data_IF_949583007079
#
_entry.id   IF_949583007079
#
_cell.length_a   1.000
_cell.length_b   1.000
_cell.length_c   1.000
_cell.angle_alpha   90.00
_cell.angle_beta   90.00
_cell.angle_gamma   90.00
#
_symmetry.space_group_name_H-M   'P 1'
#
loop_
_entity.id
_entity.type
_entity.pdbx_description
1 polymer ?
#
# COMPACT_ATOMS: atom_id res chain seq x y z
N UNK A 1 -2.28 -5.84 9.32
CA UNK A 1 -3.17 -5.61 8.48
C UNK A 1 -4.61 -5.24 8.93
N UNK A 2 -5.28 -3.85 9.46
CA UNK A 2 -6.45 -3.75 10.10
C UNK A 2 -7.58 -2.88 9.50
N UNK A 3 -8.90 -3.41 8.95
CA UNK A 3 -10.02 -2.67 9.12
C UNK A 3 -10.27 -1.35 9.83
N UNK A 4 -10.53 -0.04 8.93
CA UNK A 4 -10.34 1.30 9.67
C UNK A 4 -11.81 1.16 9.15
N UNK A 5 -12.96 0.75 8.67
CA UNK A 5 -14.38 0.75 8.67
C UNK A 5 -14.47 2.49 8.42
N UNK A 6 -14.33 3.21 6.99
CA UNK A 6 -14.41 4.58 7.16
C UNK A 6 -13.65 5.68 8.77
N UNK A 7 -13.08 5.04 9.61
CA UNK A 7 -12.79 5.57 10.30
C UNK A 7 -10.83 6.45 10.28
N UNK A 8 -10.67 7.86 10.51
CA UNK A 8 -9.47 8.10 10.20
C UNK A 8 -8.75 7.52 11.12
N UNK A 9 -7.18 7.57 10.98
CA UNK A 9 -6.24 7.04 11.67
C UNK A 9 -6.40 7.77 13.21
N UNK A 10 -6.95 9.13 13.16
CA UNK A 10 -6.79 10.51 14.05
C UNK A 10 -7.55 9.73 14.80
N UNK A 11 -9.11 8.96 14.31
CA UNK A 11 -9.88 8.79 15.29
C UNK A 11 -9.95 7.37 15.80
N UNK A 12 -8.93 6.32 15.25
CA UNK A 12 -8.55 4.91 15.73
C UNK A 12 -7.78 5.42 17.12
N UNK A 13 -6.69 6.77 16.44
CA UNK A 13 -5.82 6.40 17.76
C UNK A 13 -4.89 5.24 18.04
N UNK A 14 -4.38 4.54 16.59
CA UNK A 14 -3.68 3.46 15.94
C UNK A 14 -2.67 3.58 15.80
N UNK A 15 -1.32 2.94 16.34
CA UNK A 15 -0.13 3.75 15.58
C UNK A 15 -0.16 2.99 14.46
N UNK A 16 0.11 3.62 13.04
CA UNK A 16 0.46 2.66 11.80
C UNK A 16 0.05 4.35 10.73
N UNK A 17 -0.47 3.41 9.33
CA UNK A 17 -0.40 4.67 8.17
C UNK A 17 -1.43 3.52 7.27
N UNK A 18 -1.55 4.76 6.46
CA UNK A 18 -3.07 4.41 5.72
C UNK A 18 -2.42 3.08 4.55
N UNK A 19 -3.63 2.11 4.00
CA UNK A 19 -3.10 0.96 3.39
C UNK A 19 -2.99 1.63 1.65
N UNK A 20 -3.10 -0.22 1.00
CA UNK A 20 -3.81 0.17 -0.31
C UNK A 20 -4.63 0.74 -0.87
N UNK A 21 -4.69 0.82 -1.96
CA UNK A 21 -5.43 1.73 -2.56
C UNK A 21 -7.20 1.09 -2.50
N UNK A 22 -8.39 1.99 -2.55
CA UNK A 22 -9.19 1.71 -2.56
C UNK A 22 -10.24 2.69 -3.15
N UNK A 23 -11.86 2.22 -3.14
CA UNK A 23 -12.40 3.10 -3.84
C UNK A 23 -13.16 4.22 -3.09
N UNK A 24 -13.23 5.09 -2.61
CA UNK A 24 -12.83 6.29 -1.98
C UNK A 24 -13.94 7.11 -1.65
N UNK A 25 -14.86 6.78 -2.21
CA UNK A 25 -16.61 7.24 -2.17
C UNK A 25 -17.10 6.39 -1.24
N UNK A 26 -17.16 5.12 -0.49
CA UNK A 26 -17.17 3.88 0.23
C UNK A 26 -16.77 3.49 0.74
N UNK A 27 -15.51 4.09 1.59
CA UNK A 27 -14.53 3.65 2.59
C UNK A 27 -15.20 2.64 3.58
N UNK A 28 -16.28 2.43 3.68
CA UNK A 28 -16.90 1.81 4.90
C UNK A 28 -17.42 0.27 4.51
N UNK A 29 -17.45 -0.18 2.87
CA UNK A 29 -18.13 -1.51 2.09
C UNK A 29 -17.13 -2.05 1.20
N UNK A 30 -16.62 -2.91 2.25
CA UNK A 30 -15.76 -3.57 1.40
C UNK A 30 -16.45 -4.60 0.37
N UNK A 31 -17.09 -4.41 -0.10
CA UNK A 31 -17.72 -5.24 -1.52
C UNK A 31 -17.56 -4.19 -2.85
N UNK A 32 -17.21 -2.62 -2.09
CA UNK A 32 -17.08 -1.58 -3.13
C UNK A 32 -16.13 -1.18 -3.17
N UNK A 33 -15.23 -2.12 -2.60
CA UNK A 33 -13.38 -1.47 -2.37
C UNK A 33 -12.73 -1.53 -3.57
N UNK A 34 -12.69 -1.77 -4.62
CA UNK A 34 -11.56 -1.67 -5.20
C UNK A 34 -10.56 -2.54 -5.17
N UNK A 35 -10.85 -3.66 -6.29
CA UNK A 35 -9.78 -4.86 -5.76
C UNK A 35 -7.97 -4.29 -5.78
N UNK A 36 -7.65 -4.30 -4.25
CA UNK A 36 -6.38 -4.19 -4.29
C UNK A 36 -5.76 -4.64 -3.21
N UNK A 37 -4.54 -5.78 -3.62
CA UNK A 37 -4.55 -6.73 -2.84
C UNK A 37 -4.10 -6.72 -1.02
N UNK A 38 -5.31 -7.36 -0.27
CA UNK A 38 -4.63 -6.98 0.97
C UNK A 38 -4.78 -8.27 1.93
N UNK A 39 -4.10 -8.87 2.39
CA UNK A 39 -4.33 -10.20 3.31
C UNK A 39 -3.68 -9.96 4.53
N UNK A 40 -4.30 -10.88 5.30
CA UNK A 40 -4.05 -10.92 6.74
C UNK A 40 -4.11 -12.32 7.14
N UNK A 41 -3.28 -12.93 7.58
CA UNK A 41 -3.02 -14.62 8.41
C UNK A 41 -3.61 -15.49 7.00
N UNK A 42 -3.11 -15.67 5.43
CA UNK A 42 -4.14 -16.61 4.84
C UNK A 42 -5.46 -15.83 4.30
N UNK A 43 -5.97 -14.74 5.09
CA UNK A 43 -7.59 -14.36 4.66
C UNK A 43 -7.48 -12.99 3.75
N UNK A 44 -8.16 -12.89 3.13
CA UNK A 44 -8.45 -11.21 2.31
C UNK A 44 -8.76 -10.55 3.21
N UNK A 45 -8.19 -9.11 3.38
CA UNK A 45 -9.01 -8.48 4.03
C UNK A 45 -10.15 -7.75 3.80
N UNK A 46 -10.41 -7.34 2.71
CA UNK A 46 -11.84 -6.96 1.85
C UNK A 46 -12.17 -8.00 0.88
N UNK A 47 -13.36 -8.20 0.12
CA UNK A 47 -13.84 -8.39 -1.35
C UNK A 47 -12.59 -8.45 -1.87
N UNK A 48 -12.16 -8.92 -3.07
CA UNK A 48 -11.26 -9.01 -3.81
C UNK A 48 -9.70 -8.77 -3.88
N UNK A 49 -9.59 -8.89 -2.19
CA UNK A 49 -8.54 -8.65 -1.38
C UNK A 49 -7.34 -9.56 -1.63
N UNK A 50 -7.50 -10.61 -2.68
CA UNK A 50 -6.70 -11.54 -3.43
C UNK A 50 -5.95 -10.93 -4.51
N UNK A 51 -6.70 -9.98 -5.19
CA UNK A 51 -5.96 -9.50 -6.38
C UNK A 51 -5.84 -7.54 -6.49
N UNK A 52 -5.00 -7.79 -7.63
CA UNK A 52 -4.16 -5.92 -7.46
C UNK A 52 -5.07 -5.11 -8.16
N UNK A 53 -5.81 -5.56 -9.19
CA UNK A 53 -6.53 -4.92 -9.68
C UNK A 53 -8.32 -5.86 -10.56
N UNK A 54 -8.70 -5.26 -11.46
CA UNK A 54 -10.21 -5.94 -12.20
C UNK A 54 -9.81 -6.34 -13.76
N UNK A 55 -8.50 -5.81 -14.01
CA UNK A 55 -8.31 -5.91 -15.52
C UNK A 55 -6.35 -7.27 -15.53
N UNK A 56 -6.82 -7.93 -14.53
CA UNK A 56 -5.78 -9.21 -14.64
C UNK A 56 -3.90 -8.41 -14.75
N UNK A 57 -3.96 -7.31 -14.73
CA UNK A 57 -2.56 -6.79 -14.49
C UNK A 57 -1.44 -7.15 -13.25
N UNK A 58 -0.51 -7.45 -13.78
CA UNK A 58 0.67 -7.48 -12.35
C UNK A 58 1.45 -6.55 -12.01
N UNK A 59 0.27 -6.38 -10.20
CA UNK A 59 1.31 -4.87 -10.21
C UNK A 59 2.54 -5.46 -8.34
N UNK A 60 3.23 -5.03 -8.45
CA UNK A 60 3.76 -5.08 -7.18
C UNK A 60 3.31 -5.60 -5.56
N UNK A 61 3.81 -6.06 -4.98
CA UNK A 61 3.61 -6.91 -3.87
C UNK A 61 4.26 -7.21 -2.96
N UNK A 62 4.36 -6.64 -1.81
CA UNK A 62 4.93 -7.27 -0.68
C UNK A 62 4.10 -8.56 0.24
N UNK A 63 4.78 -9.52 0.49
CA UNK A 63 4.51 -10.53 1.30
C UNK A 63 5.42 -10.87 2.18
N UNK A 64 4.75 -10.90 3.40
CA UNK A 64 5.39 -11.23 4.78
C UNK A 64 5.07 -12.63 4.73
N UNK A 65 5.91 -13.44 5.21
CA UNK A 65 5.42 -15.03 5.32
C UNK A 65 5.87 -15.32 6.91
N UNK A 66 6.64 -14.82 7.64
CA UNK A 66 6.61 -14.84 9.10
C UNK A 66 7.73 -14.78 9.52
N UNK A 67 8.36 -14.57 8.53
CA UNK A 67 10.21 -14.61 8.41
C UNK A 67 10.54 -13.66 7.97
N UNK A 68 10.35 -13.41 6.34
CA UNK A 68 10.91 -12.70 5.59
C UNK A 68 10.11 -11.95 5.02
N UNK A 69 9.85 -11.08 4.30
CA UNK A 69 9.25 -9.97 3.56
C UNK A 69 9.85 -10.23 1.88
N UNK A 70 8.85 -10.78 0.99
CA UNK A 70 9.07 -11.22 -0.50
C UNK A 70 8.42 -9.87 -1.27
N UNK A 71 9.59 -9.76 -2.32
CA UNK A 71 8.29 -8.99 -3.24
C UNK A 71 8.08 -9.47 -5.06
N UNK A 72 7.20 -9.74 -4.82
CA UNK A 72 6.44 -10.32 -6.31
C UNK A 72 5.50 -9.45 -6.80
N UNK A 73 5.99 -9.35 -8.38
CA UNK A 73 4.58 -9.34 -9.49
C UNK A 73 3.63 -10.02 -9.47
N UNK A 74 2.23 -9.71 -8.99
CA UNK A 74 1.04 -10.79 -9.13
C UNK A 74 0.30 -9.94 -9.13
N UNK A 75 -0.85 -10.80 -10.05
CA UNK A 75 -2.23 -10.07 -10.29
C UNK A 75 -3.15 -11.08 -9.29
N UNK A 76 -3.18 -12.28 -8.96
CA UNK A 76 -4.00 -13.06 -7.94
C UNK A 76 -2.89 -13.54 -6.93
N UNK A 77 -2.84 -13.49 -5.70
CA UNK A 77 -2.14 -13.97 -4.41
C UNK A 77 -2.91 -15.80 -4.46
N UNK A 78 -3.49 -15.90 -4.68
CA UNK A 78 -4.01 -17.21 -4.42
C UNK A 78 -3.52 -18.44 -5.22
N UNK A 79 -3.51 -17.76 -6.59
CA UNK A 79 -2.89 -18.96 -7.88
C UNK A 79 -1.64 -18.89 -7.89
N UNK A 80 -0.80 -17.33 -8.11
CA UNK A 80 0.23 -17.32 -8.14
C UNK A 80 1.52 -17.20 -6.31
N UNK A 81 1.00 -17.60 -5.33
CA UNK A 81 1.78 -17.55 -4.84
C UNK A 81 1.29 -18.55 -3.49
N UNK A 82 1.88 -19.67 -3.23
CA UNK A 82 1.85 -21.05 -2.72
C UNK A 82 2.34 -21.16 -1.19
N UNK A 83 3.04 -19.92 -0.42
CA UNK A 83 3.48 -20.36 1.08
C UNK A 83 2.56 -19.57 1.38
N UNK A 84 3.07 -19.41 3.03
CA UNK A 84 2.20 -18.93 4.56
C UNK A 84 2.32 -17.43 3.80
N UNK A 85 0.69 -16.73 4.27
CA UNK A 85 1.21 -15.32 4.01
C UNK A 85 0.67 -14.58 5.59
N UNK A 86 1.32 -14.48 6.19
CA UNK A 86 0.84 -13.66 7.42
C UNK A 86 0.82 -12.09 7.18
N UNK A 87 1.05 -11.41 6.07
CA UNK A 87 -0.20 -10.50 5.92
C UNK A 87 0.82 -9.96 4.39
N UNK A 88 0.11 -9.23 3.28
CA UNK A 88 0.92 -8.98 1.97
C UNK A 88 0.03 -7.73 1.39
N UNK A 89 0.21 -7.18 0.68
CA UNK A 89 -0.46 -5.60 0.57
C UNK A 89 0.65 -5.62 -1.01
N UNK A 90 -0.88 -5.30 -2.04
CA UNK A 90 -0.66 -4.48 -3.16
C UNK A 90 -0.45 -2.99 -3.50
N UNK A 91 0.42 -2.44 -4.78
CA UNK A 91 0.45 -1.32 -4.65
C UNK A 91 1.61 -0.52 -5.73
N UNK A 92 1.61 0.14 -6.60
CA UNK A 92 2.74 0.14 -7.49
C UNK A 92 4.07 0.01 -7.17
N UNK A 93 4.55 -0.45 -8.18
CA UNK A 93 6.13 -0.79 -7.37
C UNK A 93 6.69 0.27 -8.02
N UNK A 94 7.62 0.36 -6.67
CA UNK A 94 8.88 1.69 -7.09
C UNK A 94 10.14 1.15 -6.96
N UNK A 95 10.65 -0.22 -6.62
CA UNK A 95 11.58 -0.69 -6.60
C UNK A 95 11.49 -2.46 -6.36
N UNK A 96 12.17 -3.31 -7.12
CA UNK A 96 12.87 -3.14 -7.68
C UNK A 96 12.29 -2.92 -9.21
N UNK A 97 11.58 -2.88 -9.36
CA UNK A 97 10.40 -2.78 -10.84
C UNK A 97 9.55 -1.41 -10.39
N UNK A 98 9.59 -0.59 -11.56
CA UNK A 98 8.95 0.36 -11.76
C UNK A 98 8.66 0.59 -13.47
N UNK A 99 7.17 0.62 -13.45
CA UNK A 99 6.70 0.40 -14.88
C UNK A 99 5.32 0.87 -14.55
N UNK A 100 4.93 2.28 -14.12
CA UNK A 100 3.37 2.68 -14.15
C UNK A 100 2.78 2.66 -15.06
N UNK A 101 3.04 2.27 -16.39
CA UNK A 101 1.79 2.21 -17.38
C UNK A 101 2.29 0.87 -17.70
N UNK A 102 2.94 -0.12 -17.16
CA UNK A 102 2.60 -1.72 -17.64
C UNK A 102 2.23 -2.41 -16.04
N UNK A 103 1.65 -1.66 -15.02
CA UNK A 103 0.83 -1.81 -14.03
C UNK A 103 -0.73 -1.13 -13.95
N UNK A 104 -0.99 -0.53 -15.05
CA UNK A 104 -2.06 -0.54 -15.58
C UNK A 104 -2.31 1.33 -14.58
N UNK A 105 -1.78 2.11 -14.67
CA UNK A 105 -2.00 2.58 -13.67
C UNK A 105 -1.64 4.50 -14.72
N UNK A 106 -2.54 4.32 -15.79
CA UNK A 106 -2.79 5.15 -17.24
C UNK A 106 -4.49 5.57 -17.18
N UNK A 107 -4.66 6.31 -18.07
CA UNK A 107 -6.26 7.49 -18.46
C UNK A 107 -6.51 7.95 -16.69
N UNK A 108 -7.32 7.53 -16.66
CA UNK A 108 -8.36 7.85 -15.48
C UNK A 108 -7.58 7.36 -13.92
N UNK A 109 -6.47 6.37 -14.42
CA UNK A 109 -5.84 5.41 -12.92
C UNK A 109 -4.47 6.67 -12.97
N UNK A 110 -4.31 7.37 -13.61
CA UNK A 110 -2.89 8.40 -13.57
C UNK A 110 -2.99 9.17 -12.51
N UNK A 111 -3.71 9.77 -12.19
CA UNK A 111 -3.65 10.45 -10.95
C UNK A 111 -2.94 10.03 -9.60
N UNK A 112 -2.86 8.43 -9.91
CA UNK A 112 -1.89 8.23 -8.95
C UNK A 112 -0.58 8.46 -8.73
N UNK A 113 -0.11 9.10 -10.51
CA UNK A 113 1.57 9.48 -10.33
C UNK A 113 1.94 11.03 -10.02
N UNK A 114 0.61 12.07 -9.93
CA UNK A 114 0.36 13.27 -9.71
C UNK A 114 0.94 14.10 -8.24
N UNK A 115 1.57 15.26 -8.48
CA UNK A 115 1.82 15.97 -7.56
C UNK A 115 1.16 15.69 -6.56
N UNK A 116 1.26 15.23 -5.16
CA UNK A 116 0.55 15.32 -3.93
C UNK A 116 1.12 14.32 -2.63
N UNK A 117 0.41 14.47 -1.82
CA UNK A 117 0.96 13.68 -0.54
C UNK A 117 0.75 11.82 -0.89
N UNK A 118 2.23 11.14 -0.84
CA UNK A 118 2.15 9.75 -1.00
C UNK A 118 2.26 9.19 0.50
N UNK A 119 2.20 8.16 0.38
CA UNK A 119 2.36 6.74 1.32
C UNK A 119 2.98 5.67 0.20
N UNK A 120 4.17 5.14 1.58
CA UNK A 120 4.69 3.58 0.87
C UNK A 120 5.52 3.03 1.60
N UNK A 121 5.37 1.37 1.53
CA UNK A 121 6.02 0.79 2.48
C UNK A 121 7.27 0.26 1.80
N UNK A 122 8.13 -0.24 2.26
CA UNK A 122 9.62 -0.65 1.94
C UNK A 122 10.02 -1.50 2.60
N UNK A 123 10.91 -2.18 2.40
CA UNK A 123 11.86 -2.95 2.69
C UNK A 123 13.25 -3.01 2.86
N UNK A 124 14.10 -2.48 3.60
CA UNK A 124 15.47 -2.59 3.71
C UNK A 124 16.24 -3.39 3.28
N UNK A 125 17.42 -3.41 2.64
CA UNK A 125 18.30 -4.69 2.72
C UNK A 125 18.38 -5.37 3.73
N UNK A 126 18.65 -4.79 4.81
CA UNK A 126 19.08 -5.05 6.11
C UNK A 126 17.60 -5.93 6.42
N UNK A 127 16.35 -5.89 5.88
CA UNK A 127 15.13 -6.56 6.10
C UNK A 127 13.96 -5.57 7.26
N UNK A 128 14.55 -4.86 7.42
CA UNK A 128 13.46 -3.90 8.47
C UNK A 128 12.65 -2.74 7.26
N UNK A 129 11.32 -2.80 8.19
CA UNK A 129 10.27 -3.00 6.82
C UNK A 129 10.01 -1.06 7.54
N UNK A 130 9.74 -0.41 6.46
CA UNK A 130 9.66 1.45 6.40
C UNK A 130 8.42 1.96 6.41
N UNK A 131 7.33 2.20 7.09
CA UNK A 131 6.37 2.80 6.93
C UNK A 131 6.68 4.75 6.53
N UNK A 132 6.61 5.03 5.01
CA UNK A 132 6.81 6.64 4.44
C UNK A 132 5.58 6.71 4.51
N UNK A 133 5.25 8.28 4.43
CA UNK A 133 4.75 9.74 3.95
C UNK A 133 5.90 10.60 3.65
N UNK A 134 5.36 10.89 2.88
CA UNK A 134 5.85 12.84 1.77
C UNK A 134 5.18 13.33 1.43
N UNK A 135 5.03 14.53 1.77
CA UNK A 135 4.25 15.78 1.42
C UNK A 135 4.77 16.31 -0.17
N UNK A 136 4.01 16.93 -1.07
CA UNK A 136 3.97 17.44 -2.10
C UNK A 136 5.18 17.08 -2.92
N UNK A 137 5.15 15.89 -3.52
CA UNK A 137 5.80 14.86 -4.23
C UNK A 137 5.06 14.23 -5.46
N UNK A 138 5.75 14.66 -7.06
CA UNK A 138 5.23 13.00 -7.80
C UNK A 138 5.46 11.79 -7.29
N UNK A 139 5.12 10.71 -7.85
CA UNK A 139 5.53 9.50 -7.79
C UNK A 139 6.91 9.54 -7.93
N UNK A 140 7.35 9.57 -9.28
CA UNK A 140 8.65 9.81 -9.75
C UNK A 140 9.93 10.61 -8.73
N UNK A 141 9.31 11.84 -8.46
CA UNK A 141 10.32 12.42 -7.53
C UNK A 141 10.58 11.90 -5.96
N UNK A 142 8.93 11.06 -5.49
CA UNK A 142 9.44 10.33 -4.56
C UNK A 142 10.60 8.79 -4.30
N UNK A 143 10.06 7.87 -5.11
CA UNK A 143 10.91 7.50 -5.80
C UNK A 143 12.56 7.86 -5.86
N UNK A 144 12.68 8.76 -6.60
CA UNK A 144 14.44 9.26 -6.57
C UNK A 144 14.12 9.55 -5.56
N UNK A 145 14.12 10.24 -4.31
CA UNK A 145 14.29 10.57 -3.14
C UNK A 145 14.65 9.37 -2.45
N UNK A 146 13.79 8.34 -2.53
CA UNK A 146 14.09 6.64 -1.89
C UNK A 146 15.11 6.69 -2.07
N UNK A 147 15.04 6.21 -3.65
CA UNK A 147 16.80 5.29 -4.13
C UNK A 147 18.16 5.96 -3.97
N UNK A 148 17.94 7.45 -3.84
CA UNK A 148 19.26 8.20 -2.97
C UNK A 148 19.42 7.99 -1.67
N UNK A 149 18.46 7.69 -0.75
CA UNK A 149 18.47 7.78 0.59
C UNK A 149 19.06 6.77 1.20
N UNK A 150 19.59 7.39 2.14
CA UNK A 150 20.33 6.45 2.94
C UNK A 150 20.28 4.95 3.82
N UNK A 151 18.71 5.15 3.28
CA UNK A 151 17.56 3.87 3.65
C UNK A 151 17.68 2.58 3.17
N UNK A 152 18.73 2.80 2.08
CA UNK A 152 18.52 1.10 1.20
C UNK A 152 17.42 0.36 1.15
N UNK A 153 16.93 0.06 0.11
CA UNK A 153 15.84 -0.38 -0.44
C UNK A 153 15.99 -1.88 -0.72
N UNK A 154 15.21 -2.99 -0.58
CA UNK A 154 15.21 -4.29 -1.86
C UNK A 154 14.13 -4.12 -2.36
N UNK A 155 13.04 -3.91 -1.50
CA UNK A 155 11.83 -3.45 -2.43
C UNK A 155 10.74 -2.45 -1.94
N UNK A 156 10.38 -1.37 -2.77
CA UNK A 156 9.81 -0.58 -2.27
C UNK A 156 8.39 -0.80 -3.16
N UNK A 157 7.54 -0.26 -2.48
CA UNK A 157 5.62 -0.39 -3.10
C UNK A 157 4.99 1.32 -2.79
N UNK A 158 4.73 1.83 -3.96
CA UNK A 158 3.49 3.60 -3.36
C UNK A 158 2.54 2.80 -2.50
N UNK A 159 1.79 3.03 -2.17
CA UNK A 159 0.60 2.75 -1.49
C UNK A 159 -0.52 4.17 -2.07
N UNK A 160 -1.78 3.74 -1.22
CA UNK A 160 -2.64 5.01 -1.83
C UNK A 160 -2.37 6.59 -0.93
N UNK A 161 -2.72 7.70 -1.73
CA UNK A 161 -2.05 8.49 -2.11
C UNK A 161 -2.91 9.98 -1.64
N UNK A 162 -2.97 11.21 -1.99
CA UNK A 162 -3.73 12.54 -1.67
C UNK A 162 -3.98 12.54 -0.21
N UNK A 163 -5.70 12.64 -0.58
CA UNK A 163 -6.36 12.45 0.42
C UNK A 163 -6.33 11.05 1.15
N UNK A 164 -5.69 10.44 0.99
CA UNK A 164 -5.84 9.10 1.76
C UNK A 164 -4.57 8.66 3.09
N UNK A 165 -3.50 9.61 2.29
CA UNK A 165 -2.53 10.16 2.90
C UNK A 165 -2.81 10.04 4.74
N UNK A 166 -2.55 9.27 5.52
CA UNK A 166 -2.46 9.40 7.37
C UNK A 166 -1.28 8.45 7.64
N UNK A 167 -0.70 9.09 8.95
CA UNK A 167 0.20 8.17 9.68
C UNK A 167 -0.61 8.80 11.12
N UNK A 168 -0.40 7.89 12.47
CA UNK A 168 -0.37 8.22 13.18
C UNK A 168 0.33 7.09 14.31
N UNK A 169 1.51 8.04 14.74
CA UNK A 169 2.62 6.94 15.14
C UNK A 169 2.81 7.97 16.49
N UNK A 170 2.76 7.46 17.67
CA UNK A 170 3.35 7.95 19.35
C UNK A 170 3.12 9.36 19.53
N UNK A 171 1.13 9.81 19.13
CA UNK A 171 0.96 10.82 19.45
C UNK A 171 1.10 11.88 17.86
N UNK A 172 2.15 11.34 17.50
CA UNK A 172 2.10 12.43 16.05
C UNK A 172 1.53 12.20 14.99
N UNK A 173 0.95 12.87 14.32
CA UNK A 173 0.08 12.66 13.46
C UNK A 173 0.48 13.54 11.65
N UNK A 174 0.26 12.45 11.20
CA UNK A 174 -0.35 13.03 9.10
C UNK A 174 -2.10 12.99 9.13
N UNK A 175 -2.26 14.36 9.43
CA UNK A 175 -4.03 13.78 9.33
C UNK A 175 -4.84 13.98 8.19
N UNK A 176 -5.63 13.56 7.75
CA UNK A 176 -6.29 13.95 6.76
C UNK A 176 -8.16 13.40 7.46
N UNK A 177 -9.27 14.28 6.65
CA UNK A 177 -10.51 13.70 6.94
C UNK A 177 -11.02 12.88 6.08
N UNK A 178 -10.37 12.00 5.29
CA UNK A 178 -10.68 10.83 4.28
C UNK A 178 -10.71 9.75 5.11
N UNK A 179 -12.26 9.05 5.55
CA UNK A 179 -12.16 7.85 6.10
C UNK A 179 -11.06 6.76 5.23
N UNK A 180 -10.74 5.95 5.96
CA UNK A 180 -9.73 4.57 5.28
C UNK A 180 -10.71 3.40 5.36
N UNK A 181 -10.67 2.56 4.55
CA UNK A 181 -11.25 1.44 4.40
C UNK A 181 -10.22 0.26 5.07
N UNK A 182 -8.66 0.21 5.11
CA UNK A 182 -8.04 -0.37 5.67
C UNK A 182 -6.61 0.40 6.19
N UNK A 183 -6.03 -0.02 7.25
CA UNK A 183 -4.52 0.36 7.12
C UNK A 183 -3.59 -0.82 7.77
N UNK A 184 -2.39 -0.38 7.88
CA UNK A 184 -0.96 -1.15 8.05
C UNK A 184 -1.40 -0.24 10.13
N UNK A 185 -1.05 -1.66 10.88
CA UNK A 185 -1.14 -0.86 12.10
C UNK A 185 0.49 -1.83 12.69
N UNK A 186 1.09 -0.86 13.52
CA UNK A 186 2.59 -1.23 14.03
C UNK A 186 1.92 -1.71 15.42
N UNK A 187 2.11 -3.13 15.82
CA UNK A 187 1.96 -3.89 17.13
C UNK A 187 3.79 -3.64 17.95
#
# INVERSE_FOLDING_TARGET
>A
MSLANGKTLNLLKKNGMSGTFFWTGSPKDSKLNGGHLVMQDNKELNINGHVTNYNGLKRGVLIFDGKNVIFKRIYNIKAEYQGNIKWAIGGLSLYPFYNPTAEGFTGQYADVLKKTNHSAIGVSNGGKIYLISVKNRTVNEFRNDMLNSKLGFKALINLDGGGTTQMYFDKSIISSTRGLNHFIEVI
#
